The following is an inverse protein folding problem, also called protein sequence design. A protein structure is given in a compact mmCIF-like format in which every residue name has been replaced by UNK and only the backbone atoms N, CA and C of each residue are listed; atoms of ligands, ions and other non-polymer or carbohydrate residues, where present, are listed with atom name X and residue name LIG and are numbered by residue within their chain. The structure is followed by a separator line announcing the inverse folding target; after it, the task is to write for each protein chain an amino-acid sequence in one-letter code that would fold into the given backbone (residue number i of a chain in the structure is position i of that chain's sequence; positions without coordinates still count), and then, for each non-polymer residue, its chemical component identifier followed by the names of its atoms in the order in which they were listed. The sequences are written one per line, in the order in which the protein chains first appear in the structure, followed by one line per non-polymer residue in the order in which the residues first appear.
data_IF_764279989342
#
_entry.id   IF_764279989342
#
_cell.length_a   1.000
_cell.length_b   1.000
_cell.length_c   1.000
_cell.angle_alpha   90.00
_cell.angle_beta   90.00
_cell.angle_gamma   90.00
#
_symmetry.space_group_name_H-M   'P 1'
#
loop_
_entity.id
_entity.type
_entity.pdbx_description
1 polymer ?
#
# COMPACT_ATOMS: atom_id res chain seq x y z
N UNK A 1 -5.99 -9.14 20.64
CA UNK A 1 -7.07 -8.65 20.03
C UNK A 1 -8.12 -9.81 19.98
N UNK A 2 -8.86 -9.20 20.22
CA UNK A 2 -10.48 -10.24 20.65
C UNK A 2 -10.61 -10.69 18.96
N UNK A 3 -11.33 -12.14 19.15
CA UNK A 3 -11.84 -12.58 17.85
C UNK A 3 -12.56 -11.56 17.21
N UNK A 4 -13.44 -10.91 17.80
CA UNK A 4 -14.66 -10.08 17.19
C UNK A 4 -13.73 -8.92 16.56
N UNK A 5 -12.89 -8.17 17.20
CA UNK A 5 -11.74 -7.38 16.14
C UNK A 5 -10.99 -7.82 15.04
N UNK A 6 -10.81 -8.68 15.23
CA UNK A 6 -10.34 -9.85 13.89
C UNK A 6 -11.21 -9.74 12.44
N UNK A 7 -12.44 -10.55 12.83
CA UNK A 7 -13.09 -10.29 11.89
C UNK A 7 -14.23 -9.02 11.37
N UNK A 8 -13.86 -7.88 12.37
CA UNK A 8 -14.39 -6.73 12.11
C UNK A 8 -13.45 -5.88 11.16
N UNK A 9 -12.08 -6.66 11.01
CA UNK A 9 -10.99 -5.99 10.07
C UNK A 9 -11.07 -6.83 8.76
N UNK A 10 -11.19 -8.03 8.83
CA UNK A 10 -11.39 -8.81 7.62
C UNK A 10 -12.55 -8.09 6.88
N UNK A 11 -13.64 -7.95 7.50
CA UNK A 11 -14.99 -7.18 6.91
C UNK A 11 -14.93 -6.21 6.46
N UNK A 12 -14.32 -5.38 6.97
CA UNK A 12 -13.48 -3.70 6.13
C UNK A 12 -12.79 -3.96 5.27
N UNK A 13 -12.03 -5.50 5.27
CA UNK A 13 -10.72 -5.19 4.11
C UNK A 13 -11.86 -5.64 2.76
N UNK A 14 -12.90 -6.94 3.04
CA UNK A 14 -13.64 -6.93 1.87
C UNK A 14 -14.44 -5.97 1.28
N UNK A 15 -14.95 -5.08 2.26
CA UNK A 15 -15.51 -3.56 1.69
C UNK A 15 -14.80 -2.97 1.16
N UNK A 16 -13.55 -2.89 1.47
CA UNK A 16 -12.17 -1.51 0.69
C UNK A 16 -12.15 -2.22 -0.69
N UNK A 17 -12.18 -3.93 -0.59
CA UNK A 17 -12.03 -4.69 -1.92
C UNK A 17 -12.89 -4.54 -3.16
N UNK A 18 -14.32 -4.25 -2.38
CA UNK A 18 -15.52 -3.94 -3.36
C UNK A 18 -15.59 -2.37 -3.60
N UNK A 19 -14.95 -1.57 -2.84
CA UNK A 19 -14.62 -0.22 -3.26
C UNK A 19 -14.23 0.24 -4.52
N UNK A 20 -12.59 -0.71 -4.15
CA UNK A 20 -11.50 -0.86 -5.43
C UNK A 20 -12.22 -1.24 -6.49
N UNK A 21 -13.10 -2.22 -6.56
CA UNK A 21 -13.83 -3.01 -7.93
C UNK A 21 -14.65 -1.68 -8.75
N UNK A 22 -15.33 -1.20 -7.59
CA UNK A 22 -16.07 0.13 -7.90
C UNK A 22 -15.79 1.14 -8.52
N UNK A 23 -14.36 1.37 -8.43
CA UNK A 23 -13.35 2.62 -8.71
C UNK A 23 -13.47 3.76 -7.93
N UNK A 24 -14.39 3.15 -6.36
CA UNK A 24 -14.28 4.16 -5.48
C UNK A 24 -13.24 4.23 -4.62
N UNK A 25 -11.56 5.12 -5.23
CA UNK A 25 -10.25 4.65 -4.57
C UNK A 25 -10.23 5.46 -3.48
N UNK A 26 -10.62 6.54 -3.39
CA UNK A 26 -10.77 7.21 -1.60
C UNK A 26 -11.39 6.87 -0.73
N UNK A 27 -12.54 6.15 -0.77
CA UNK A 27 -13.32 5.33 0.33
C UNK A 27 -12.30 4.13 0.28
N UNK A 28 -11.85 3.17 -0.64
CA UNK A 28 -11.18 2.28 -0.34
C UNK A 28 -9.95 2.07 0.33
N UNK A 29 -9.31 3.33 0.33
CA UNK A 29 -7.66 4.23 0.80
C UNK A 29 -8.36 3.94 2.29
N UNK A 30 -9.06 4.86 2.88
CA UNK A 30 -9.45 4.90 4.06
C UNK A 30 -9.72 3.83 4.89
N UNK A 31 -10.50 2.70 4.27
CA UNK A 31 -10.91 1.54 5.08
C UNK A 31 -9.38 0.99 5.13
N UNK A 32 -8.59 0.70 4.02
CA UNK A 32 -6.98 -0.04 4.16
C UNK A 32 -6.06 0.79 5.35
N UNK A 33 -6.42 2.16 5.22
CA UNK A 33 -5.09 2.77 6.08
C UNK A 33 -5.71 2.58 7.85
N UNK A 34 -7.06 2.26 7.74
CA UNK A 34 -7.12 1.90 9.15
C UNK A 34 -6.30 0.58 9.14
N UNK A 35 -7.10 -0.59 8.39
CA UNK A 35 -6.58 -1.63 8.52
C UNK A 35 -4.72 -1.64 9.13
N UNK A 36 -4.26 -0.90 7.85
CA UNK A 36 -2.93 -0.88 7.82
C UNK A 36 -2.52 -1.02 9.47
N UNK A 37 -2.65 0.56 10.00
CA UNK A 37 -2.20 0.89 11.70
C UNK A 37 -2.15 -0.82 12.23
N UNK A 38 -3.42 -1.34 12.33
CA UNK A 38 -3.57 -2.68 13.21
C UNK A 38 -2.62 -3.50 12.93
N UNK A 39 -2.46 -3.65 11.85
CA UNK A 39 -1.73 -5.17 10.87
C UNK A 39 -0.57 -4.79 11.21
N UNK A 40 -0.02 -3.37 11.26
CA UNK A 40 1.30 -2.86 11.64
C UNK A 40 1.82 -3.34 12.97
N UNK A 41 0.65 -3.08 13.99
CA UNK A 41 1.11 -2.99 15.53
C UNK A 41 0.95 -4.84 15.78
N UNK A 42 -0.05 -5.38 15.26
CA UNK A 42 0.08 -6.89 15.05
C UNK A 42 0.95 -7.86 14.37
N UNK A 43 2.01 -6.98 13.41
CA UNK A 43 3.36 -7.74 13.00
C UNK A 43 2.70 -8.71 11.59
N UNK A 44 0.87 -8.66 11.20
CA UNK A 44 0.58 -9.53 10.21
C UNK A 44 1.00 -8.94 8.84
N UNK A 45 2.42 -9.22 8.49
CA UNK A 45 2.95 -8.82 7.63
C UNK A 45 3.04 -9.26 6.54
N UNK A 46 2.43 -10.24 6.46
CA UNK A 46 1.48 -11.33 4.81
C UNK A 46 0.38 -10.36 4.74
N UNK A 47 -0.36 -9.95 5.59
CA UNK A 47 -1.87 -9.14 5.11
C UNK A 47 -1.50 -8.09 5.65
N UNK A 48 -0.45 -7.46 6.05
CA UNK A 48 0.22 -6.59 5.36
C UNK A 48 0.43 -5.89 4.00
N UNK A 49 1.48 -6.54 3.47
CA UNK A 49 1.86 -6.37 2.35
C UNK A 49 0.76 -6.45 1.16
N UNK A 50 -0.45 -7.26 1.71
CA UNK A 50 -1.52 -7.13 0.54
C UNK A 50 -2.43 -5.57 0.53
N UNK A 51 -2.14 -5.09 2.05
CA UNK A 51 -2.72 -4.19 1.81
C UNK A 51 -2.20 -2.74 1.76
N UNK A 52 -0.84 -2.74 1.96
CA UNK A 52 0.47 -1.64 1.15
C UNK A 52 0.08 -1.99 -0.35
N UNK A 53 0.05 -3.15 -0.81
CA UNK A 53 -0.21 -3.06 -2.32
C UNK A 53 -1.25 -2.61 -2.94
N UNK A 54 -2.80 -2.86 -2.00
CA UNK A 54 -3.66 -2.36 -2.43
C UNK A 54 -4.30 -0.38 -2.26
N UNK A 55 -3.00 0.15 -0.85
CA UNK A 55 -3.16 1.48 -0.73
C UNK A 55 -1.83 1.69 -2.24
N UNK A 56 -1.00 1.46 -2.45
CA UNK A 56 -0.45 1.84 -3.39
C UNK A 56 -1.19 1.83 -4.62
N UNK A 57 -1.70 1.11 -5.17
CA UNK A 57 -3.25 0.86 -6.34
C UNK A 57 -3.79 1.95 -5.94
N UNK A 58 -4.41 2.56 -4.80
CA UNK A 58 -5.62 3.39 -4.62
C UNK A 58 -4.56 4.84 -4.58
N UNK A 59 -3.66 5.31 -3.82
CA UNK A 59 -2.77 6.42 -4.54
C UNK A 59 -2.18 6.95 -6.14
N UNK A 60 -1.91 5.56 -7.09
CA UNK A 60 -1.62 5.90 -7.99
C UNK A 60 -2.99 6.35 -9.54
N UNK A 61 -3.73 5.74 -8.67
CA UNK A 61 -5.48 6.14 -9.23
C UNK A 61 -5.56 7.43 -8.82
N UNK A 62 -5.75 7.79 -7.16
CA UNK A 62 -6.19 8.90 -6.69
C UNK A 62 -4.90 10.16 -7.66
N UNK A 63 -3.55 9.67 -8.36
CA UNK A 63 -2.75 10.75 -8.23
C UNK A 63 -2.09 11.46 -7.19
N UNK A 64 -2.05 10.36 -6.08
CA UNK A 64 -1.33 11.05 -4.52
C UNK A 64 -0.07 10.45 -4.93
N UNK A 65 0.87 11.62 -5.28
CA UNK A 65 2.64 10.79 -5.70
C UNK A 65 3.00 10.29 -4.20
N UNK A 66 2.71 11.11 -3.17
CA UNK A 66 3.97 11.19 -1.60
C UNK A 66 3.23 9.89 -1.43
N UNK A 67 1.87 9.15 -1.35
CA UNK A 67 1.37 8.13 -0.81
C UNK A 67 2.25 7.07 -1.54
N UNK A 68 1.83 7.02 -2.48
CA UNK A 68 2.83 5.81 -3.52
C UNK A 68 4.02 5.85 -3.26
N UNK A 69 4.68 7.09 -3.26
CA UNK A 69 6.18 6.85 -2.88
C UNK A 69 6.16 5.77 -1.53
N UNK A 70 5.87 6.31 -0.26
CA UNK A 70 5.93 6.05 0.63
C UNK A 70 5.40 4.51 1.03
N UNK A 71 3.98 4.05 0.07
CA UNK A 71 3.90 2.31 -0.14
C UNK A 71 4.69 1.80 -0.76
N UNK A 72 5.30 2.14 -2.11
CA UNK A 72 5.97 1.38 -2.73
C UNK A 72 6.89 1.25 -1.86
N UNK A 73 7.77 2.22 -0.94
CA UNK A 73 9.54 2.07 -0.18
C UNK A 73 8.57 1.19 1.49
N UNK A 74 7.74 0.91 1.27
CA UNK A 74 7.18 -0.23 2.34
C UNK A 74 7.29 -1.22 2.01
N UNK A 75 7.20 -1.59 0.54
CA UNK A 75 6.99 -2.77 -0.28
C UNK A 75 9.04 -3.04 -0.57
N UNK A 76 9.43 -2.33 -0.70
CA UNK A 76 10.96 -2.59 -0.56
C UNK A 76 10.81 -3.39 1.04
N UNK A 77 10.51 -3.34 2.20
CA UNK A 77 10.43 -4.02 2.96
C UNK A 77 10.94 -5.78 2.67
N UNK A 78 11.95 -6.05 3.71
CA UNK A 78 12.19 -7.96 3.58
C UNK A 78 11.31 -8.49 3.90
N UNK A 79 9.99 -7.87 5.17
CA UNK A 79 9.23 -8.32 5.90
C UNK A 79 7.89 -8.03 5.11
N UNK A 80 7.65 -7.51 4.14
CA UNK A 80 6.45 -7.11 3.16
C UNK A 80 6.69 -7.75 2.19
N UNK A 81 7.82 -7.67 1.35
CA UNK A 81 7.63 -8.55 0.30
C UNK A 81 8.86 -9.59 -0.23
N UNK A 82 8.79 -10.52 -0.93
CA UNK A 82 9.59 -10.80 -1.37
C UNK A 82 10.66 -10.07 -2.51
N UNK A 83 11.92 -10.75 -2.91
CA UNK A 83 13.19 -10.24 -3.37
C UNK A 83 12.52 -9.96 -4.96
N UNK A 84 12.18 -10.26 -5.40
CA UNK A 84 11.38 -9.95 -6.55
C UNK A 84 10.46 -9.37 -6.92
N UNK A 85 9.33 -9.35 -5.96
CA UNK A 85 8.91 -7.98 -5.79
C UNK A 85 9.15 -7.09 -5.76
N UNK A 86 9.98 -7.05 -4.24
CA UNK A 86 10.63 -5.66 -4.56
C UNK A 86 11.65 -5.23 -5.54
N UNK A 87 12.42 -6.29 -6.12
CA UNK A 87 13.18 -5.61 -6.99
C UNK A 87 12.07 -4.83 -8.25
N UNK A 88 10.95 -5.51 -8.33
CA UNK A 88 9.77 -5.09 -9.59
C UNK A 88 9.28 -3.65 -9.00
N UNK A 89 9.05 -3.32 -7.83
CA UNK A 89 8.76 -2.32 -7.22
C UNK A 89 9.80 -1.40 -7.15
N UNK A 90 11.07 -1.33 -6.93
CA UNK A 90 12.26 -0.65 -7.16
C UNK A 90 12.65 -0.25 -8.33
N UNK A 91 12.73 -1.06 -9.71
CA UNK A 91 12.61 -0.77 -11.40
C UNK A 91 11.48 0.44 -11.52
N UNK A 92 10.34 0.21 -11.45
CA UNK A 92 9.08 1.24 -11.48
C UNK A 92 9.50 2.33 -10.88
N UNK A 93 9.77 2.69 -9.28
CA UNK A 93 10.57 3.96 -8.74
C UNK A 93 11.81 4.32 -9.42
N UNK A 94 12.74 4.09 -10.09
CA UNK A 94 13.92 4.56 -10.48
C UNK A 94 13.43 4.57 -12.09
N UNK A 95 12.59 4.02 -12.31
CA UNK A 95 11.63 4.38 -13.59
C UNK A 95 11.50 6.04 -13.84
N UNK A 96 10.88 6.16 -12.76
CA UNK A 96 10.18 7.81 -12.32
C UNK A 96 10.92 9.03 -12.25
N UNK A 97 12.34 8.61 -11.59
CA UNK A 97 13.19 9.21 -10.95
C UNK A 97 13.91 9.41 -12.76
N UNK A 98 14.05 8.50 -13.09
CA UNK A 98 14.97 8.66 -14.65
C UNK A 98 14.36 9.35 -16.25
N UNK A 99 13.30 9.78 -15.67
CA UNK A 99 12.30 10.43 -16.70
C UNK A 99 11.79 11.81 -15.83
N UNK A 100 12.86 12.13 -14.58
CA UNK A 100 12.69 13.77 -14.50
C UNK A 100 14.37 14.03 -14.23
N UNK A 101 14.84 14.51 -15.26
CA UNK A 101 15.85 15.55 -14.96
C UNK A 101 16.69 15.71 -13.51
N UNK A 102 17.40 15.68 -13.83
CA UNK A 102 18.12 16.22 -11.91
C UNK A 102 18.17 17.62 -11.73
N UNK A 103 17.47 18.06 -11.25
CA UNK A 103 17.36 19.65 -10.71
C UNK A 103 18.86 19.64 -10.03
N UNK A 104 19.96 20.35 -9.78
CA UNK A 104 20.60 20.75 -9.39
C UNK A 104 20.59 21.12 -8.11
N UNK A 105 20.81 20.73 -6.64
CA UNK A 105 20.82 21.22 -5.48
C UNK A 105 21.23 22.67 -5.35
N UNK A 106 20.73 23.55 -4.76
CA UNK A 106 21.25 24.38 -4.15
C UNK A 106 22.24 24.57 -3.49
#
# INVERSE_FOLDING_TARGET
PTKRSRSIFFLAAQMAEEHMHSGNFEMAKRFFERICKQYQKERWWFALAHIERSLRTCALQLRLLPDFIDTSVALLSSKLSTCPEAEAVLQELLSLVRRAPPQPLP
#
